data_IF_667440143797
#
_entry.id   IF_667440143797
#
_cell.length_a   1.000
_cell.length_b   1.000
_cell.length_c   1.000
_cell.angle_alpha   90.00
_cell.angle_beta   90.00
_cell.angle_gamma   90.00
#
_symmetry.space_group_name_H-M   'P 1'
#
loop_
_entity.id
_entity.type
_entity.pdbx_description
1 polymer ?
#
# COMPACT_ATOMS: atom_id res chain seq x y z
N UNK A 1 -6.57 36.50 -15.59
CA UNK A 1 -5.98 35.36 -16.00
C UNK A 1 -4.91 34.03 -15.35
N UNK A 2 -6.22 33.44 -14.58
CA UNK A 2 -5.37 32.39 -13.05
C UNK A 2 -4.45 31.44 -13.60
N UNK A 3 -3.48 31.69 -13.39
CA UNK A 3 -2.14 30.41 -13.70
C UNK A 3 -2.67 29.27 -12.19
N UNK A 4 -3.18 28.23 -13.29
CA UNK A 4 -3.31 27.25 -12.38
C UNK A 4 -1.72 26.64 -12.03
N UNK A 5 -1.49 27.14 -10.83
CA UNK A 5 -0.06 26.74 -9.89
C UNK A 5 -0.67 24.85 -9.30
N UNK A 6 0.55 24.10 -9.65
CA UNK A 6 -0.28 22.14 -9.35
C UNK A 6 0.33 22.62 -7.78
N UNK A 7 -0.43 22.30 -7.20
CA UNK A 7 -0.44 22.10 -5.75
C UNK A 7 -0.85 20.65 -5.68
N UNK A 8 0.42 19.43 -4.99
CA UNK A 8 0.17 18.12 -4.89
C UNK A 8 -1.47 18.04 -4.23
N UNK A 9 -2.84 17.54 -4.43
CA UNK A 9 -4.00 17.82 -3.75
C UNK A 9 -3.71 17.20 -2.79
N UNK A 10 -3.46 18.03 -1.47
CA UNK A 10 -3.63 17.43 -0.11
C UNK A 10 -5.85 18.03 0.31
N UNK A 11 -5.83 17.31 1.07
CA UNK A 11 -7.29 17.56 1.28
C UNK A 11 -7.26 18.90 1.60
N UNK A 12 -8.25 19.53 1.06
CA UNK A 12 -8.19 21.05 1.46
C UNK A 12 -8.56 20.81 3.38
N UNK A 13 -7.81 21.66 4.17
CA UNK A 13 -8.33 21.54 5.80
C UNK A 13 -8.93 23.21 5.74
N UNK A 14 -10.49 22.86 5.53
CA UNK A 14 -11.44 23.78 5.62
C UNK A 14 -11.88 24.56 6.61
N UNK A 15 -11.36 26.04 6.24
CA UNK A 15 -11.59 27.11 7.69
C UNK A 15 -13.37 27.71 7.81
N UNK A 16 -14.41 27.96 9.06
CA UNK A 16 -14.96 28.92 8.85
C UNK A 16 -15.34 29.40 10.15
N UNK A 17 -15.41 30.68 10.29
CA UNK A 17 -15.11 31.19 11.41
C UNK A 17 -13.91 31.29 12.21
N UNK A 18 -12.82 31.10 11.53
CA UNK A 18 -12.00 30.96 12.62
C UNK A 18 -11.37 28.90 13.07
N UNK A 19 -12.61 28.27 12.96
CA UNK A 19 -12.72 27.07 13.08
C UNK A 19 -12.29 26.41 12.20
N UNK A 20 -11.57 24.91 12.44
CA UNK A 20 -11.68 23.92 11.24
C UNK A 20 -13.30 23.27 10.97
N UNK A 21 -13.30 23.59 9.76
CA UNK A 21 -14.45 22.65 9.27
C UNK A 21 -14.13 21.63 8.47
N UNK A 22 -14.74 20.02 8.72
CA UNK A 22 -14.36 19.26 8.20
C UNK A 22 -15.40 19.09 7.04
N UNK A 23 -14.98 18.53 5.52
CA UNK A 23 -15.67 18.30 4.43
C UNK A 23 -17.01 16.48 5.15
N UNK A 24 -18.01 16.96 4.40
CA UNK A 24 -18.72 15.73 4.85
C UNK A 24 -18.24 14.39 4.67
N UNK A 25 -17.25 14.53 3.71
CA UNK A 25 -16.11 13.15 3.07
C UNK A 25 -15.24 13.29 4.43
N UNK A 26 -14.22 13.80 5.24
CA UNK A 26 -14.18 13.85 6.34
C UNK A 26 -14.49 13.19 7.46
N UNK A 27 -15.93 13.72 7.57
CA UNK A 27 -16.62 12.79 8.46
C UNK A 27 -17.27 11.88 8.36
N UNK A 28 -17.67 11.09 6.77
CA UNK A 28 -18.05 9.81 6.47
C UNK A 28 -16.77 8.50 6.36
N UNK A 29 -15.53 9.54 6.29
CA UNK A 29 -14.39 9.01 6.41
C UNK A 29 -14.30 8.63 8.11
N UNK A 30 -14.20 9.51 8.83
CA UNK A 30 -14.24 9.03 10.33
C UNK A 30 -15.51 8.47 11.15
N UNK A 31 -16.56 8.92 10.42
CA UNK A 31 -17.38 7.73 10.85
C UNK A 31 -17.19 6.25 10.54
N UNK A 32 -16.75 5.87 9.18
CA UNK A 32 -16.29 4.75 8.70
C UNK A 32 -14.82 4.27 9.89
N UNK A 33 -14.08 4.61 9.76
CA UNK A 33 -12.93 4.99 10.91
C UNK A 33 -13.62 4.42 11.89
N UNK A 34 -14.38 4.93 12.76
CA UNK A 34 -14.82 5.05 13.78
C UNK A 34 -15.93 3.65 14.02
N UNK A 35 -16.60 3.40 12.93
CA UNK A 35 -17.32 1.85 13.12
C UNK A 35 -16.34 0.35 12.35
N UNK A 36 -15.62 1.06 11.96
CA UNK A 36 -14.06 -0.14 12.10
C UNK A 36 -13.73 -0.18 13.14
N UNK A 37 -13.58 0.78 13.83
CA UNK A 37 -13.00 0.77 15.25
C UNK A 37 -13.79 0.10 16.31
N UNK A 38 -15.20 0.31 15.95
CA UNK A 38 -16.40 -0.85 17.29
C UNK A 38 -16.40 -2.02 16.94
N UNK A 39 -16.56 -2.48 15.42
CA UNK A 39 -16.36 -3.41 15.10
C UNK A 39 -15.17 -4.38 15.31
N UNK A 40 -14.24 -3.93 15.31
CA UNK A 40 -12.72 -4.48 15.59
C UNK A 40 -12.16 -4.47 17.00
N UNK A 41 -12.97 -3.84 17.79
CA UNK A 41 -12.79 -3.74 19.50
C UNK A 41 -13.25 -4.89 20.16
N UNK A 42 -14.45 -6.10 19.82
CA UNK A 42 -14.53 -6.98 20.32
C UNK A 42 -13.47 -8.35 19.60
N UNK A 43 -12.81 -8.10 19.20
CA UNK A 43 -12.18 -9.50 18.26
C UNK A 43 -10.29 -9.45 18.05
N UNK A 44 -10.36 -7.64 18.79
CA UNK A 44 -8.90 -7.43 19.12
C UNK A 44 -8.24 -7.81 20.40
N UNK A 45 -9.21 -7.65 21.54
CA UNK A 45 -9.28 -7.56 22.83
C UNK A 45 -9.16 -6.16 23.76
N UNK A 46 -9.32 -5.89 24.36
CA UNK A 46 -8.70 -5.16 25.57
C UNK A 46 -6.79 -5.22 25.64
N UNK A 47 -6.16 -4.32 25.73
CA UNK A 47 -4.55 -5.00 25.95
C UNK A 47 -4.58 -5.36 26.87
N UNK A 48 -4.35 -6.57 26.83
CA UNK A 48 -3.62 -7.17 28.20
C UNK A 48 -2.37 -7.84 28.40
N UNK A 49 -1.77 -7.38 28.95
CA UNK A 49 -0.27 -7.45 28.82
C UNK A 49 0.33 -8.56 28.91
N UNK A 50 0.54 -9.05 27.63
CA UNK A 50 1.23 -10.57 27.03
C UNK A 50 1.71 -10.56 25.56
N UNK A 51 2.68 -11.39 25.49
CA UNK A 51 3.36 -11.48 24.04
C UNK A 51 2.94 -11.93 22.78
N UNK A 52 1.78 -11.63 22.33
CA UNK A 52 1.42 -12.11 21.24
C UNK A 52 0.11 -10.95 21.23
N UNK A 53 0.52 -9.52 20.92
CA UNK A 53 -0.74 -8.93 20.60
C UNK A 53 -0.48 -8.64 19.16
N UNK A 54 -1.48 -9.11 18.41
CA UNK A 54 -2.43 -8.73 16.66
C UNK A 54 -2.37 -7.64 16.65
N UNK A 55 -1.38 -6.72 16.57
CA UNK A 55 -1.68 -4.81 15.81
C UNK A 55 -1.86 -5.09 14.85
N UNK A 56 -3.00 -4.74 14.33
CA UNK A 56 -3.62 -4.43 13.23
C UNK A 56 -2.73 -2.84 13.04
N UNK A 57 -1.72 -2.83 12.14
CA UNK A 57 -1.08 -1.66 11.75
C UNK A 57 0.27 -1.52 11.69
N UNK A 58 1.34 -2.82 11.95
CA UNK A 58 2.56 -3.02 11.95
C UNK A 58 2.80 -3.73 10.45
N UNK A 59 3.18 -2.67 9.42
CA UNK A 59 3.10 -2.56 8.02
C UNK A 59 4.90 -2.40 7.58
N UNK A 60 5.37 -3.44 7.75
CA UNK A 60 6.75 -3.36 7.78
C UNK A 60 7.22 -3.37 6.00
N UNK A 61 6.50 -3.98 4.93
CA UNK A 61 7.09 -3.92 3.39
C UNK A 61 5.64 -3.38 2.85
N UNK A 62 6.42 -2.51 1.76
CA UNK A 62 5.40 -1.25 1.17
C UNK A 62 5.86 -1.98 -0.20
N UNK A 63 4.91 -1.86 -1.06
CA UNK A 63 4.62 -2.09 -2.42
C UNK A 63 4.31 -0.47 -2.87
N UNK A 64 5.07 0.28 -3.80
CA UNK A 64 4.59 1.66 -4.30
C UNK A 64 4.48 1.24 -5.63
N UNK A 65 3.35 1.61 -6.07
CA UNK A 65 3.26 1.80 -7.38
C UNK A 65 2.38 2.96 -8.32
N UNK A 66 2.40 3.50 -9.61
CA UNK A 66 1.99 4.61 -10.14
C UNK A 66 1.05 4.23 -11.09
N UNK A 67 -0.08 4.78 -10.91
CA UNK A 67 -0.93 4.63 -12.06
C UNK A 67 -1.47 5.45 -12.70
N UNK A 68 -1.26 6.03 -14.40
CA UNK A 68 -1.34 7.30 -15.05
C UNK A 68 -3.10 7.32 -15.02
N UNK A 69 -3.50 8.33 -14.71
CA UNK A 69 -4.41 8.69 -14.83
C UNK A 69 -5.30 10.13 -15.79
N UNK A 70 -5.99 9.94 -16.73
CA UNK A 70 -6.39 11.14 -17.65
C UNK A 70 -7.15 12.05 -16.80
N UNK A 71 -7.26 13.60 -17.25
CA UNK A 71 -7.88 14.27 -15.99
C UNK A 71 -8.66 15.58 -17.10
N UNK A 72 -9.66 15.80 -16.14
CA UNK A 72 -10.18 17.25 -16.89
C UNK A 72 -9.53 18.18 -17.43
N UNK A 73 -9.87 18.58 -19.09
CA UNK A 73 -8.85 18.90 -20.05
C UNK A 73 -7.43 18.46 -20.44
N UNK A 74 -7.11 17.28 -21.50
CA UNK A 74 -6.72 16.48 -21.44
C UNK A 74 -5.30 16.36 -20.82
N UNK A 75 -5.27 16.72 -19.87
CA UNK A 75 -4.14 16.34 -18.85
C UNK A 75 -3.52 15.53 -18.43
N UNK A 76 -2.86 14.93 -17.77
CA UNK A 76 -2.39 13.71 -16.82
C UNK A 76 -1.92 13.87 -15.52
N UNK A 77 -1.84 12.99 -14.96
CA UNK A 77 -2.02 13.07 -13.65
C UNK A 77 -1.54 11.57 -13.02
N UNK A 78 -0.25 11.43 -12.05
CA UNK A 78 -0.60 9.83 -11.54
C UNK A 78 -1.21 9.84 -10.37
N UNK A 79 -1.54 8.78 -9.76
CA UNK A 79 -2.24 8.57 -8.68
C UNK A 79 -0.73 7.51 -7.93
N UNK A 80 -0.16 7.90 -7.25
CA UNK A 80 1.09 6.86 -6.29
C UNK A 80 0.25 6.50 -5.42
N UNK A 81 0.56 5.22 -5.27
CA UNK A 81 -0.47 3.85 -4.76
C UNK A 81 0.79 3.58 -3.53
N UNK A 82 0.48 3.54 -2.29
CA UNK A 82 1.29 2.18 -1.34
C UNK A 82 0.13 1.46 -0.98
N UNK A 83 1.15 -0.04 -1.08
CA UNK A 83 0.23 -1.05 -0.50
C UNK A 83 1.07 -1.70 0.49
N UNK A 84 0.73 -1.33 2.08
CA UNK A 84 1.73 -2.44 2.77
C UNK A 84 0.91 -3.97 2.57
N UNK A 85 1.76 -4.42 3.53
CA UNK A 85 2.09 -5.65 3.48
C UNK A 85 2.84 -6.03 5.36
N UNK A 86 1.85 -6.83 5.98
CA UNK A 86 2.31 -6.80 7.62
C UNK A 86 3.42 -8.65 7.35
N UNK A 87 4.48 -8.49 8.48
CA UNK A 87 4.59 -9.93 8.89
C UNK A 87 3.78 -11.09 8.83
N UNK A 88 2.89 -10.95 8.74
CA UNK A 88 1.60 -12.08 9.00
C UNK A 88 0.87 -12.24 7.44
N UNK A 89 1.45 -11.05 6.45
CA UNK A 89 1.14 -11.40 5.26
C UNK A 89 -0.52 -10.56 4.75
N UNK A 90 -1.11 -9.81 5.76
CA UNK A 90 -1.96 -9.10 6.08
C UNK A 90 -1.69 -7.71 5.36
N UNK A 91 -2.46 -7.59 4.09
CA UNK A 91 -2.70 -6.35 2.84
C UNK A 91 -3.64 -5.31 3.52
N UNK A 92 -2.83 -3.73 2.91
CA UNK A 92 -4.06 -2.97 3.43
C UNK A 92 -3.27 -1.40 2.47
N UNK A 93 -4.17 -0.29 1.51
CA UNK A 93 -3.32 0.51 1.28
C UNK A 93 -3.36 1.33 1.83
N UNK A 94 -2.11 2.08 2.00
CA UNK A 94 -1.78 2.60 3.24
C UNK A 94 -1.70 4.32 3.31
N UNK A 95 -1.67 4.19 1.85
CA UNK A 95 -1.65 6.18 1.09
C UNK A 95 -1.88 5.94 -0.64
N UNK A 96 -3.03 6.90 -0.75
CA UNK A 96 -2.84 7.45 -1.70
C UNK A 96 -3.07 8.95 -2.49
N UNK A 97 -2.38 9.29 -3.22
CA UNK A 97 -1.94 10.91 -3.89
C UNK A 97 -2.21 10.79 -5.29
N UNK A 98 -2.48 11.91 -5.50
CA UNK A 98 -2.50 12.09 -6.88
C UNK A 98 -1.41 13.33 -7.08
N UNK A 99 -0.59 13.41 -8.33
CA UNK A 99 0.88 13.86 -8.27
C UNK A 99 0.81 14.25 -9.81
N UNK A 100 1.57 15.11 -10.19
CA UNK A 100 1.68 15.39 -12.24
C UNK A 100 2.26 14.32 -12.18
N UNK A 101 3.13 13.80 -11.96
CA UNK A 101 4.52 13.09 -12.30
C UNK A 101 4.86 12.08 -11.34
N UNK A 102 6.02 11.34 -11.80
CA UNK A 102 6.27 10.08 -10.78
C UNK A 102 8.27 10.67 -10.78
N UNK A 103 7.89 11.70 -9.77
CA UNK A 103 9.04 13.01 -9.83
C UNK A 103 9.56 12.08 -8.03
N UNK A 104 10.94 13.11 -7.75
CA UNK A 104 11.55 12.56 -6.85
C UNK A 104 10.75 12.79 -5.30
N UNK A 105 9.73 14.69 -5.37
CA UNK A 105 9.85 15.09 -4.64
C UNK A 105 8.37 13.75 -4.03
N UNK A 106 7.73 13.62 -5.19
CA UNK A 106 6.43 13.17 -5.00
C UNK A 106 6.57 11.60 -4.13
N UNK A 107 7.69 11.09 -4.53
CA UNK A 107 8.18 9.96 -4.10
C UNK A 107 8.36 10.15 -2.57
N UNK A 108 9.60 11.19 -2.14
CA UNK A 108 9.67 11.53 -0.29
C UNK A 108 8.84 12.33 0.10
N UNK A 109 7.63 12.82 -0.41
CA UNK A 109 6.81 13.37 0.37
C UNK A 109 5.74 12.05 0.77
N UNK A 110 5.87 11.13 0.25
CA UNK A 110 5.11 10.16 -0.06
C UNK A 110 5.73 8.73 1.12
N UNK A 111 7.02 8.79 1.22
CA UNK A 111 8.18 8.03 1.82
C UNK A 111 7.66 8.40 3.32
N UNK A 112 7.75 9.95 3.72
CA UNK A 112 8.29 10.44 4.73
C UNK A 112 7.12 10.18 5.79
N UNK A 113 5.83 10.26 4.61
CA UNK A 113 4.16 10.10 5.37
C UNK A 113 4.54 8.77 5.81
N UNK A 114 4.60 8.06 5.22
CA UNK A 114 4.77 6.52 5.98
C UNK A 114 5.20 6.05 6.92
N UNK A 115 7.03 6.59 6.23
CA UNK A 115 7.68 6.07 7.79
C UNK A 115 7.24 6.95 9.61
N UNK A 116 6.60 7.99 8.87
CA UNK A 116 6.02 8.51 10.06
C UNK A 116 4.97 7.62 11.05
N UNK A 117 4.68 7.07 9.88
CA UNK A 117 3.26 6.36 10.84
C UNK A 117 3.74 4.32 11.37
N UNK A 118 4.52 4.15 10.22
CA UNK A 118 4.85 2.91 10.07
C UNK A 118 6.34 2.66 9.92
N UNK A 119 6.78 1.53 10.33
CA UNK A 119 8.45 1.08 10.73
C UNK A 119 8.70 0.41 9.33
N UNK A 120 8.97 1.06 8.60
CA UNK A 120 9.16 0.45 6.92
C UNK A 120 10.71 -0.17 7.08
N UNK A 121 10.67 -1.39 6.74
CA UNK A 121 11.98 -2.54 6.26
C UNK A 121 11.96 -2.55 4.85
N UNK A 122 11.21 -2.64 4.35
CA UNK A 122 11.15 -2.76 2.81
C UNK A 122 10.33 -1.84 2.18
N UNK A 123 10.71 -1.21 0.96
CA UNK A 123 9.96 -0.63 -0.52
C UNK A 123 9.90 -1.36 -1.38
N UNK A 124 9.22 -2.17 -2.35
CA UNK A 124 9.89 -2.47 -3.89
C UNK A 124 8.60 -1.56 -4.14
N UNK A 125 9.29 -1.37 -5.47
CA UNK A 125 8.70 -0.33 -6.33
C UNK A 125 8.87 -0.93 -8.10
N UNK A 126 8.87 -0.61 -8.79
CA UNK A 126 9.27 -0.23 -10.26
C UNK A 126 10.26 0.34 -10.04
N UNK A 127 11.62 0.39 -10.96
CA UNK A 127 13.04 0.84 -11.19
C UNK A 127 13.17 2.46 -11.38
N UNK A 128 11.75 3.29 -10.65
CA UNK A 128 11.98 4.34 -10.89
C UNK A 128 12.76 4.96 -9.73
N UNK A 129 14.43 5.54 -10.62
CA UNK A 129 15.85 6.17 -10.21
C UNK A 129 15.15 7.57 -9.27
N UNK A 130 13.76 8.28 -9.42
CA UNK A 130 13.32 8.78 -8.84
C UNK A 130 12.42 8.71 -7.23
N UNK A 131 13.00 6.98 -7.21
CA UNK A 131 12.42 6.63 -5.81
C UNK A 131 13.95 6.53 -4.80
N UNK A 132 14.89 6.23 -5.84
CA UNK A 132 15.70 5.83 -5.08
C UNK A 132 16.44 6.93 -4.46
N UNK A 133 16.48 7.71 -5.04
CA UNK A 133 17.05 9.41 -5.11
C UNK A 133 15.92 9.67 -4.05
N UNK A 134 14.50 9.83 -3.52
CA UNK A 134 13.76 10.28 -2.67
C UNK A 134 14.24 9.46 -1.16
N UNK A 135 14.70 8.36 -1.35
CA UNK A 135 15.09 7.03 -0.45
C UNK A 135 16.39 7.83 0.34
N UNK A 136 17.05 7.91 -0.82
CA UNK A 136 18.91 8.86 -0.27
C UNK A 136 18.69 9.86 0.17
N UNK A 137 17.98 11.12 0.01
CA UNK A 137 17.35 12.20 0.21
C UNK A 137 16.43 12.22 1.56
N UNK A 138 15.98 11.32 1.77
CA UNK A 138 14.94 10.93 2.92
C UNK A 138 15.66 10.96 4.52
N UNK A 139 16.59 10.20 4.23
CA UNK A 139 17.38 9.68 5.41
C UNK A 139 16.78 8.28 6.10
N UNK A 140 15.74 7.61 5.37
CA UNK A 140 14.84 6.66 6.25
C UNK A 140 16.09 5.57 5.89
N UNK A 141 16.16 4.56 6.94
CA UNK A 141 16.37 3.22 6.76
C UNK A 141 16.07 2.13 6.64
N UNK A 142 15.75 2.33 4.91
CA UNK A 142 14.47 1.25 4.32
C UNK A 142 15.43 0.55 3.49
N UNK A 143 15.15 -0.48 3.33
CA UNK A 143 15.75 -1.41 2.10
C UNK A 143 14.74 -1.09 0.96
N UNK A 144 15.62 -1.64 -0.24
CA UNK A 144 14.90 -0.97 -1.71
C UNK A 144 14.72 -2.38 -2.64
N UNK A 145 13.93 -3.04 -3.25
CA UNK A 145 13.75 -3.55 -3.64
C UNK A 145 13.27 -3.90 -4.91
N UNK A 146 13.58 -3.66 -5.93
CA UNK A 146 13.02 -3.45 -7.78
C UNK A 146 12.18 -4.57 -7.83
N UNK A 147 10.73 -4.25 -8.28
CA UNK A 147 9.45 -4.95 -8.65
C UNK A 147 9.80 -6.57 -9.63
N UNK A 148 10.55 -7.18 -9.63
CA UNK A 148 10.57 -8.49 -10.50
C UNK A 148 9.65 -8.82 -11.32
N UNK A 149 8.46 -8.37 -11.41
CA UNK A 149 7.59 -8.46 -12.47
C UNK A 149 7.69 -7.83 -13.64
N UNK A 150 8.01 -5.93 -13.49
CA UNK A 150 8.13 -5.52 -13.96
C UNK A 150 9.46 -5.25 -14.86
N UNK A 151 10.68 -5.28 -14.14
CA UNK A 151 12.04 -5.86 -14.35
C UNK A 151 11.90 -6.63 -15.72
N UNK A 152 11.17 -8.44 -15.37
CA UNK A 152 11.11 -9.26 -15.96
C UNK A 152 10.29 -8.40 -17.55
N UNK A 153 9.38 -8.06 -17.41
CA UNK A 153 8.90 -6.91 -18.86
C UNK A 153 9.58 -6.04 -19.53
N UNK A 154 10.59 -5.88 -19.11
CA UNK A 154 11.79 -4.81 -19.57
C UNK A 154 12.50 -5.52 -19.92
N UNK A 155 13.14 -6.71 -19.60
CA UNK A 155 14.51 -7.04 -20.25
C UNK A 155 14.10 -8.46 -20.97
N UNK A 156 15.08 -9.00 -21.84
CA UNK A 156 15.13 -9.66 -22.96
C UNK A 156 15.08 -11.52 -22.35
N UNK A 157 14.62 -12.40 -23.19
CA UNK A 157 14.44 -13.47 -22.29
C UNK A 157 15.60 -14.51 -22.09
N UNK A 158 16.52 -14.40 -22.58
CA UNK A 158 17.68 -14.69 -21.59
C UNK A 158 17.65 -13.98 -20.32
N UNK A 159 18.04 -12.52 -19.78
CA UNK A 159 17.91 -12.03 -18.41
C UNK A 159 17.35 -12.54 -17.77
N UNK A 160 15.59 -12.85 -18.72
CA UNK A 160 14.72 -13.24 -18.18
C UNK A 160 15.00 -15.00 -17.25
N UNK A 161 16.00 -15.75 -18.09
CA UNK A 161 16.13 -17.09 -17.45
C UNK A 161 17.21 -16.90 -16.32
N UNK A 162 17.95 -15.90 -16.81
CA UNK A 162 19.23 -15.75 -15.47
C UNK A 162 18.77 -15.67 -14.80
N UNK A 163 17.65 -14.53 -14.44
CA UNK A 163 16.79 -14.33 -12.93
C UNK A 163 16.08 -15.16 -12.23
N UNK A 164 15.31 -15.99 -13.34
CA UNK A 164 14.82 -16.92 -12.46
C UNK A 164 15.62 -18.10 -12.28
N UNK A 165 16.64 -18.49 -12.85
CA UNK A 165 17.62 -19.35 -12.02
C UNK A 165 18.48 -18.44 -10.67
N UNK A 166 18.65 -17.17 -10.55
CA UNK A 166 19.37 -16.48 -9.44
C UNK A 166 17.96 -16.57 -8.26
N UNK A 167 16.97 -16.29 -8.77
CA UNK A 167 15.47 -16.68 -7.79
C UNK A 167 15.36 -18.04 -6.95
N UNK A 168 15.92 -19.06 -7.94
CA UNK A 168 15.97 -20.25 -7.70
C UNK A 168 17.22 -20.25 -6.59
N UNK A 169 18.23 -19.84 -6.67
CA UNK A 169 19.32 -19.95 -5.82
C UNK A 169 19.39 -18.81 -4.73
N UNK A 170 18.16 -18.06 -4.30
CA UNK A 170 18.78 -16.83 -3.97
C UNK A 170 18.54 -17.31 -2.59
N UNK A 171 18.14 -18.15 -2.11
CA UNK A 171 18.66 -18.87 -0.41
C UNK A 171 20.05 -19.10 0.03
N UNK A 172 20.81 -19.50 -1.08
CA UNK A 172 21.97 -19.84 -0.97
C UNK A 172 23.40 -18.97 -1.16
N UNK A 173 22.67 -18.13 -1.72
CA UNK A 173 23.54 -16.73 -2.12
C UNK A 173 23.66 -15.88 -1.22
N UNK A 174 24.79 -14.91 -0.39
CA UNK A 174 24.79 -14.59 0.27
C UNK A 174 25.10 -12.97 -0.09
N UNK A 175 23.57 -12.39 -0.51
CA UNK A 175 23.49 -10.95 -1.48
C UNK A 175 23.41 -10.34 -0.32
N UNK A 176 23.17 -9.85 0.77
CA UNK A 176 23.19 -8.76 1.18
C UNK A 176 23.19 -7.56 0.42
N UNK A 177 22.04 -6.84 -0.07
CA UNK A 177 22.04 -5.22 -0.34
C UNK A 177 22.26 -5.38 -1.85
N UNK A 178 21.23 -6.43 -2.68
CA UNK A 178 21.10 -6.51 -3.86
C UNK A 178 19.66 -5.96 -3.74
N UNK A 179 18.92 -5.25 -4.75
CA UNK A 179 17.78 -4.24 -5.21
C UNK A 179 17.26 -5.83 -5.38
N UNK A 180 17.40 -6.46 -6.09
CA UNK A 180 16.87 -7.89 -6.62
C UNK A 180 16.03 -9.06 -5.53
N UNK A 181 17.13 -8.77 -4.36
CA UNK A 181 17.12 -9.60 -3.62
C UNK A 181 16.58 -9.37 -2.25
N UNK A 182 16.09 -8.33 -1.78
CA UNK A 182 15.60 -7.30 -0.95
C UNK A 182 14.58 -7.83 -0.20
N UNK A 183 13.54 -9.38 -0.72
CA UNK A 183 12.57 -9.54 -0.27
C UNK A 183 12.79 -10.51 0.63
N UNK A 184 14.56 -10.94 0.60
CA UNK A 184 14.66 -12.32 1.79
C UNK A 184 14.71 -11.42 2.90
N UNK A 185 14.68 -10.55 3.36
CA UNK A 185 14.66 -9.29 4.05
C UNK A 185 13.20 -9.83 5.37
N UNK A 186 12.04 -10.41 4.63
CA UNK A 186 10.59 -10.31 4.78
C UNK A 186 11.17 -12.33 5.36
N UNK A 187 9.94 -12.89 5.80
CA UNK A 187 9.97 -13.76 6.00
C UNK A 187 9.26 -14.72 4.87
N UNK A 188 9.49 -15.82 4.64
CA UNK A 188 9.60 -16.99 3.94
C UNK A 188 8.22 -17.17 3.22
N UNK A 189 6.89 -16.89 4.18
CA UNK A 189 5.80 -17.07 3.38
C UNK A 189 5.43 -15.73 2.91
N UNK A 190 6.01 -14.51 2.78
CA UNK A 190 5.43 -13.20 2.27
C UNK A 190 6.52 -13.77 0.89
N UNK A 191 7.68 -14.37 0.82
CA UNK A 191 8.32 -14.03 -0.68
C UNK A 191 7.56 -13.82 -2.05
N UNK A 192 6.37 -15.16 -2.23
CA UNK A 192 5.32 -14.62 -3.48
C UNK A 192 4.90 -13.82 -3.74
N UNK A 193 4.39 -13.23 -2.32
CA UNK A 193 3.66 -11.91 -2.11
C UNK A 193 4.55 -10.65 -2.87
N UNK A 194 5.89 -10.58 -2.62
CA UNK A 194 6.76 -9.56 -2.62
C UNK A 194 7.68 -9.43 -4.03
N UNK A 195 7.50 -10.93 -4.43
CA UNK A 195 8.12 -11.05 -5.93
C UNK A 195 7.12 -10.75 -7.32
N UNK A 196 5.71 -10.56 -6.86
CA UNK A 196 4.30 -10.72 -8.13
C UNK A 196 4.32 -9.32 -7.64
N UNK A 197 3.59 -9.06 -8.44
CA UNK A 197 2.87 -7.47 -8.63
C UNK A 197 1.74 -7.56 -8.53
N UNK A 198 0.94 -8.40 -7.92
CA UNK A 198 -0.48 -9.07 -7.31
C UNK A 198 -0.78 -8.18 -6.98
N UNK A 199 -0.26 -7.94 -5.43
CA UNK A 199 -0.81 -6.52 -5.02
C UNK A 199 -1.19 -5.79 -5.31
N UNK A 200 -0.18 -4.91 -6.28
CA UNK A 200 -0.03 -3.78 -6.94
C UNK A 200 -1.30 -4.06 -8.38
N UNK A 201 -1.72 -4.77 -8.74
CA UNK A 201 -2.64 -5.18 -9.82
C UNK A 201 -4.19 -5.53 -9.15
N UNK A 202 -4.04 -5.83 -8.24
CA UNK A 202 -5.48 -6.16 -7.64
C UNK A 202 -5.94 -5.16 -6.88
N UNK A 203 -5.46 -3.88 -6.82
CA UNK A 203 -5.80 -2.73 -6.16
C UNK A 203 -6.20 -1.79 -7.91
N UNK A 204 -5.33 -1.88 -8.38
CA UNK A 204 -5.29 -1.24 -10.27
C UNK A 204 -6.56 -1.30 -11.00
N UNK A 205 -6.66 -2.61 -10.66
CA UNK A 205 -7.98 -3.39 -11.42
C UNK A 205 -9.27 -3.09 -10.72
N UNK A 206 -9.41 -2.50 -10.01
CA UNK A 206 -10.59 -1.69 -8.84
C UNK A 206 -10.65 -0.45 -9.64
N UNK A 207 -9.45 0.03 -9.48
CA UNK A 207 -9.27 1.60 -9.98
C UNK A 207 -9.63 1.49 -11.76
N UNK A 208 -9.24 0.60 -12.58
CA UNK A 208 -9.48 0.38 -13.73
C UNK A 208 -11.61 0.44 -14.09
N UNK A 209 -11.96 0.13 -13.09
CA UNK A 209 -13.44 -0.91 -13.09
C UNK A 209 -14.54 0.31 -13.16
N UNK A 210 -13.62 1.34 -12.52
CA UNK A 210 -14.49 2.99 -11.93
C UNK A 210 -14.28 3.50 -13.34
N UNK A 211 -13.40 3.06 -14.05
CA UNK A 211 -13.50 4.23 -15.38
C UNK A 211 -13.15 5.70 -15.20
N UNK A 212 -12.09 6.04 -14.54
CA UNK A 212 -12.05 8.07 -14.59
C UNK A 212 -12.30 8.43 -15.95
N UNK A 213 -13.57 8.89 -16.35
CA UNK A 213 -13.70 10.07 -17.30
C UNK A 213 -13.02 11.03 -17.38
N UNK A 214 -12.66 11.42 -18.92
CA UNK A 214 -12.02 13.01 -19.07
C UNK A 214 -12.49 14.04 -19.02
N UNK A 215 -13.94 14.11 -17.58
CA UNK A 215 -14.72 15.38 -16.75
C UNK A 215 -14.58 15.14 -15.40
N UNK A 216 -13.44 14.06 -14.91
CA UNK A 216 -13.04 14.37 -13.49
C UNK A 216 -12.09 15.84 -13.54
N UNK A 217 -12.18 16.42 -12.41
CA UNK A 217 -11.14 17.23 -11.46
C UNK A 217 -10.21 16.09 -10.67
N UNK A 218 -8.99 16.72 -10.47
CA UNK A 218 -8.22 16.03 -9.86
C UNK A 218 -8.48 15.55 -8.27
N UNK A 219 -9.04 16.29 -7.38
CA UNK A 219 -9.94 16.17 -6.37
C UNK A 219 -10.79 15.17 -6.51
N UNK A 220 -11.80 15.50 -7.44
CA UNK A 220 -12.78 13.99 -7.79
C UNK A 220 -11.79 12.62 -7.70
N UNK A 221 -10.86 12.38 -8.86
CA UNK A 221 -10.32 11.11 -9.02
C UNK A 221 -9.26 11.05 -7.59
N UNK A 222 -8.99 11.54 -6.97
CA UNK A 222 -8.38 11.09 -5.67
C UNK A 222 -9.26 10.85 -4.60
N UNK A 223 -10.23 11.61 -4.24
CA UNK A 223 -11.43 10.89 -3.29
C UNK A 223 -11.82 9.60 -3.86
N UNK A 224 -12.30 9.36 -4.95
CA UNK A 224 -12.75 8.14 -5.59
C UNK A 224 -11.66 6.72 -5.34
N UNK A 225 -10.32 7.36 -5.60
CA UNK A 225 -9.08 6.20 -5.40
C UNK A 225 -9.16 5.76 -4.08
N UNK A 226 -9.12 7.17 -2.91
CA UNK A 226 -9.59 6.88 -1.77
C UNK A 226 -10.59 6.04 -0.45
N UNK A 227 -11.58 6.30 -1.77
CA UNK A 227 -13.03 5.67 -0.72
C UNK A 227 -12.61 4.14 -1.54
N UNK A 228 -12.39 3.42 -2.57
CA UNK A 228 -11.75 2.21 -3.03
C UNK A 228 -10.89 1.80 -1.81
N UNK A 229 -9.81 2.76 -1.58
CA UNK A 229 -8.91 2.05 -0.37
C UNK A 229 -9.46 1.94 0.86
N UNK A 230 -10.33 2.11 0.77
CA UNK A 230 -10.89 2.08 2.72
C UNK A 230 -11.62 0.62 2.32
N UNK A 231 -12.47 0.87 1.17
CA UNK A 231 -13.08 -0.80 0.48
C UNK A 231 -12.32 -1.99 0.73
N UNK A 232 -11.28 -1.60 -0.05
CA UNK A 232 -10.22 -2.82 -0.20
C UNK A 232 -10.10 -2.96 1.35
N UNK A 233 -9.36 -2.32 2.32
CA UNK A 233 -8.67 -2.42 3.54
C UNK A 233 -9.79 -2.79 4.35
N UNK A 234 -11.13 -2.45 3.89
CA UNK A 234 -12.69 -3.12 4.53
C UNK A 234 -12.57 -4.50 4.34
N UNK A 235 -12.80 -4.88 3.33
CA UNK A 235 -13.03 -6.39 2.38
C UNK A 235 -11.93 -7.07 2.90
N UNK A 236 -10.90 -6.14 2.90
CA UNK A 236 -9.23 -7.29 3.85
C UNK A 236 -9.34 -7.10 5.26
N UNK A 237 -10.03 -6.98 5.75
CA UNK A 237 -10.38 -6.96 7.41
C UNK A 237 -11.42 -7.84 7.18
N UNK A 238 -12.71 -7.68 6.92
CA UNK A 238 -13.57 -8.73 6.97
C UNK A 238 -13.38 -10.46 6.39
N UNK A 239 -12.46 -10.33 5.29
CA UNK A 239 -12.04 -11.39 5.15
C UNK A 239 -11.06 -12.66 6.22
N UNK A 240 -10.17 -11.08 7.06
CA UNK A 240 -9.42 -11.85 8.08
C UNK A 240 -10.51 -11.96 9.11
N UNK A 241 -11.27 -11.28 9.60
CA UNK A 241 -12.14 -11.95 10.28
C UNK A 241 -13.11 -12.95 10.13
N UNK A 242 -13.36 -13.13 9.17
CA UNK A 242 -14.68 -14.26 8.41
C UNK A 242 -13.07 -15.56 8.38
N UNK A 243 -12.08 -15.38 8.31
CA UNK A 243 -11.12 -16.15 8.58
C UNK A 243 -10.76 -17.36 9.73
N UNK A 244 -10.28 -15.95 10.76
CA UNK A 244 -10.12 -15.88 11.94
C UNK A 244 -11.71 -16.70 12.73
N UNK A 245 -12.88 -16.44 12.48
CA UNK A 245 -14.09 -16.86 12.99
C UNK A 245 -14.12 -18.56 12.60
N UNK A 246 -13.95 -18.49 11.34
CA UNK A 246 -14.42 -19.94 10.65
C UNK A 246 -13.06 -21.29 11.06
N UNK A 247 -11.86 -20.14 11.19
CA UNK A 247 -10.39 -21.61 11.87
C UNK A 247 -11.29 -22.05 13.52
N UNK A 248 -11.32 -20.67 14.13
CA UNK A 248 -11.88 -20.46 16.02
C UNK A 248 -13.61 -21.88 15.71
N UNK A 249 -14.05 -21.76 14.85
CA UNK A 249 -15.09 -22.87 14.99
C UNK A 249 -14.70 -23.71 14.67
N UNK A 250 -13.58 -24.10 13.45
CA UNK A 250 -12.96 -25.71 13.13
C UNK A 250 -12.23 -26.06 14.42
N UNK A 251 -11.37 -25.45 14.65
CA UNK A 251 -11.13 -25.80 15.92
C UNK A 251 -12.01 -25.96 17.51
N UNK A 252 -13.08 -25.68 17.84
CA UNK A 252 -14.37 -26.23 18.33
C UNK A 252 -14.76 -26.63 18.17
N UNK A 253 -14.90 -27.21 17.02
CA UNK A 253 -15.72 -28.79 16.51
C UNK A 253 -14.99 -29.36 16.89
N UNK A 254 -13.65 -29.54 16.30
CA UNK A 254 -12.50 -30.75 16.45
C UNK A 254 -12.81 -30.86 18.48
N UNK A 255 -12.24 -29.91 19.25
CA UNK A 255 -12.24 -30.41 20.79
C UNK A 255 -13.23 -31.26 20.81
N UNK A 256 -14.10 -30.95 20.27
CA UNK A 256 -15.75 -31.90 20.72
C UNK A 256 -15.32 -33.35 20.40
N UNK A 257 -14.41 -33.42 19.43
CA UNK A 257 -14.80 -35.08 18.27
C UNK A 257 -13.30 -35.54 19.40
N UNK A 258 -12.33 -35.16 20.28
CA UNK A 258 -11.52 -35.57 21.19
C UNK A 258 -11.88 -35.91 22.73
N UNK A 259 -12.90 -35.50 22.67
CA UNK A 259 -13.61 -35.59 24.35
C UNK A 259 -14.45 -36.70 23.94
#
# INVERSE_FOLDING_TARGET
MYGLEWVTVRSPVLYRGGERVRTGVEELLREERLALRSLLLPVLGTPSSGPRSWRWGDFKYVVVDGKYVKLRGGRRGVLLIALGLTDHGVRAVLDVVLTREEDVVSYWDLLVRLWRRYNLTLVVADGAKALDTAISRSGIKVARQTCLVHLKRRVDRRVRVLLDLLLSLAESVPTRGSPLLSYLLAPRELWPLLRSNNLAESFNSLLERRRFGKCHSPWRILQIARAIAINYNLSTCYLALVIILQGSLFLREMVKYIQ
#
